data_IF_853188183519
#
_entry.id   IF_853188183519
#
_cell.length_a   1.000
_cell.length_b   1.000
_cell.length_c   1.000
_cell.angle_alpha   90.00
_cell.angle_beta   90.00
_cell.angle_gamma   90.00
#
_symmetry.space_group_name_H-M   'P 1'
#
loop_
_entity.id
_entity.type
_entity.pdbx_description
1 polymer ?
#
# COMPACT_ATOMS: atom_id res chain seq x y z
N UNK A 1 -9.39 11.35 15.88
CA UNK A 1 -9.40 10.27 14.83
C UNK A 1 -10.55 11.56 13.91
N UNK A 2 -10.04 11.50 12.61
CA UNK A 2 -11.11 11.92 11.84
C UNK A 2 -10.53 11.58 10.35
N UNK A 3 -11.50 11.67 9.63
CA UNK A 3 -11.48 11.30 8.09
C UNK A 3 -10.34 11.82 7.10
N UNK A 4 -10.52 12.83 7.33
CA UNK A 4 -9.38 13.98 6.96
C UNK A 4 -7.67 13.73 7.52
N UNK A 5 -7.37 13.38 8.61
CA UNK A 5 -6.42 12.52 9.42
C UNK A 5 -6.07 11.10 8.71
N UNK A 6 -7.28 10.62 8.56
CA UNK A 6 -6.85 9.05 8.21
C UNK A 6 -6.48 9.50 6.16
N UNK A 7 -7.30 10.32 5.76
CA UNK A 7 -6.78 10.21 4.29
C UNK A 7 -5.24 10.80 3.90
N UNK A 8 -4.95 11.88 4.96
CA UNK A 8 -3.39 12.54 5.43
C UNK A 8 -2.20 11.55 5.50
N UNK A 9 -2.80 10.90 6.39
CA UNK A 9 -1.70 9.64 6.74
C UNK A 9 -1.47 8.55 5.87
N UNK A 10 -2.52 7.98 5.42
CA UNK A 10 -2.53 7.33 4.19
C UNK A 10 -1.83 7.61 2.58
N UNK A 11 -1.71 9.02 2.85
CA UNK A 11 -1.38 9.80 1.98
C UNK A 11 0.35 9.62 1.78
N UNK A 12 0.44 9.78 2.95
CA UNK A 12 1.78 10.15 4.00
C UNK A 12 2.62 8.54 3.75
N UNK A 13 1.59 7.21 4.56
CA UNK A 13 2.19 6.28 4.03
C UNK A 13 2.03 5.75 2.70
N UNK A 14 1.51 5.96 1.79
CA UNK A 14 1.75 5.84 0.33
C UNK A 14 2.65 6.12 -0.06
N UNK A 15 3.29 7.73 -0.13
CA UNK A 15 4.44 8.12 -0.26
C UNK A 15 6.04 7.53 0.18
N UNK A 16 6.81 7.96 -0.10
CA UNK A 16 8.10 7.71 0.19
C UNK A 16 8.49 7.23 1.55
N UNK A 17 7.58 7.72 2.46
CA UNK A 17 7.53 7.69 3.85
C UNK A 17 7.11 6.36 4.39
N UNK A 18 7.90 5.18 5.01
CA UNK A 18 7.74 4.07 5.30
C UNK A 18 6.87 4.36 6.45
N UNK A 19 5.41 4.24 6.21
CA UNK A 19 4.47 4.22 7.61
C UNK A 19 3.51 3.52 7.67
N UNK A 20 3.38 2.60 8.16
CA UNK A 20 2.62 1.43 8.34
C UNK A 20 1.23 1.69 8.41
N UNK A 21 0.69 1.45 7.20
CA UNK A 21 -1.20 1.58 7.12
C UNK A 21 -1.81 0.59 8.40
N UNK A 22 -1.15 -0.33 9.42
CA UNK A 22 -1.59 -0.90 10.14
C UNK A 22 -2.06 -0.15 11.52
N UNK A 23 -1.16 1.13 11.43
CA UNK A 23 -1.56 2.03 12.65
C UNK A 23 -2.00 3.26 12.17
N UNK A 24 -2.96 2.93 11.29
CA UNK A 24 -3.93 4.07 10.97
C UNK A 24 -5.31 3.51 10.76
N UNK A 25 -5.36 2.21 9.72
CA UNK A 25 -6.66 1.51 9.29
C UNK A 25 -7.40 1.24 10.65
N UNK A 26 -6.82 -0.02 11.01
CA UNK A 26 -7.40 -0.78 12.11
C UNK A 26 -7.86 0.12 13.70
N UNK A 27 -6.84 0.91 13.95
CA UNK A 27 -7.66 1.57 15.11
C UNK A 27 -8.46 2.95 14.57
N UNK A 28 -8.63 2.85 13.59
CA UNK A 28 -9.96 4.17 12.90
C UNK A 28 -11.32 3.14 12.62
N UNK A 29 -11.15 1.75 12.14
CA UNK A 29 -12.02 0.96 12.23
C UNK A 29 -12.58 1.07 13.99
N UNK A 30 -12.01 -0.09 14.73
CA UNK A 30 -11.72 -0.35 15.71
C UNK A 30 -12.65 1.27 16.83
N UNK A 31 -12.60 1.99 16.44
CA UNK A 31 -13.20 3.36 16.98
C UNK A 31 -14.42 3.27 16.37
N UNK A 32 -14.13 3.31 15.03
CA UNK A 32 -15.61 2.98 14.58
C UNK A 32 -17.01 1.94 14.45
N UNK A 33 -16.42 0.83 15.13
CA UNK A 33 -17.16 -0.37 15.40
C UNK A 33 -17.62 -0.16 17.10
N UNK A 34 -16.86 0.88 17.81
CA UNK A 34 -17.01 0.60 19.29
C UNK A 34 -17.75 1.78 19.52
N UNK A 35 -19.02 2.71 18.53
CA UNK A 35 -19.86 3.61 18.92
C UNK A 35 -19.42 4.55 19.51
N UNK A 36 -18.32 4.66 20.07
CA UNK A 36 -18.07 5.92 20.78
C UNK A 36 -17.52 7.23 19.68
N UNK A 37 -17.41 7.22 18.68
CA UNK A 37 -17.24 7.86 17.72
C UNK A 37 -17.90 8.44 16.61
N UNK A 38 -17.72 9.06 15.65
CA UNK A 38 -18.80 9.48 14.60
C UNK A 38 -17.86 8.73 13.15
N UNK A 39 -17.83 8.09 13.77
CA UNK A 39 -16.84 7.26 12.83
C UNK A 39 -17.61 6.17 12.10
N UNK A 40 -17.81 6.00 10.55
CA UNK A 40 -17.99 4.90 10.11
C UNK A 40 -17.31 4.08 9.29
N UNK A 41 -17.13 2.54 9.29
CA UNK A 41 -16.44 2.04 8.95
C UNK A 41 -16.22 2.28 7.44
N UNK A 42 -16.72 1.69 6.99
CA UNK A 42 -17.07 1.96 5.46
C UNK A 42 -16.44 3.35 4.63
N UNK A 43 -17.21 4.61 5.73
CA UNK A 43 -16.13 5.93 5.31
C UNK A 43 -14.29 5.69 5.42
N UNK A 44 -14.02 5.08 6.55
CA UNK A 44 -12.88 4.50 6.91
C UNK A 44 -11.64 4.21 5.59
N UNK A 45 -12.35 3.07 5.42
CA UNK A 45 -12.08 2.43 4.31
C UNK A 45 -11.80 3.52 2.92
N UNK A 46 -12.92 3.79 2.86
CA UNK A 46 -12.98 5.10 1.48
C UNK A 46 -11.89 6.20 1.73
N UNK A 47 -11.96 6.92 2.90
CA UNK A 47 -10.75 8.18 2.81
C UNK A 47 -9.57 7.59 3.18
N UNK A 48 -9.02 6.55 3.88
CA UNK A 48 -8.17 5.52 3.41
C UNK A 48 -7.69 5.13 2.09
N UNK A 49 -8.46 4.85 1.13
CA UNK A 49 -8.07 4.45 -0.23
C UNK A 49 -8.01 5.77 -0.90
N UNK A 50 -9.18 6.53 -0.90
CA UNK A 50 -8.53 8.44 -1.30
C UNK A 50 -7.25 8.78 -1.04
N UNK A 51 -6.57 8.54 0.43
CA UNK A 51 -5.23 8.85 0.48
C UNK A 51 -3.94 8.01 0.23
N UNK A 52 -3.91 6.91 -0.23
CA UNK A 52 -3.10 5.99 -0.69
C UNK A 52 -3.43 5.73 -2.29
N UNK A 53 -4.37 6.60 -3.09
CA UNK A 53 -4.36 7.00 -4.04
C UNK A 53 -3.45 8.43 -4.39
N UNK A 54 -4.08 9.03 -3.54
CA UNK A 54 -2.92 10.32 -3.38
C UNK A 54 -1.69 10.21 -3.30
N UNK A 55 -1.35 9.56 -2.28
CA UNK A 55 0.52 8.85 -1.72
C UNK A 55 1.23 8.53 -2.87
N UNK A 56 0.04 7.37 -3.87
CA UNK A 56 0.65 6.66 -4.98
C UNK A 56 0.62 7.73 -6.06
N UNK A 57 0.03 8.62 -6.70
CA UNK A 57 -0.32 9.29 -7.74
C UNK A 57 1.33 10.63 -7.23
N UNK A 58 1.72 11.09 -6.36
CA UNK A 58 2.55 11.69 -5.77
C UNK A 58 3.99 11.26 -6.62
N UNK A 59 3.64 9.46 -6.01
CA UNK A 59 5.05 8.71 -6.37
C UNK A 59 5.21 8.31 -8.11
N UNK A 60 4.09 8.01 -8.45
CA UNK A 60 3.88 7.83 -10.22
C UNK A 60 4.34 9.65 -10.78
N UNK A 61 3.81 10.21 -10.67
CA UNK A 61 4.48 11.55 -11.41
C UNK A 61 6.29 11.81 -10.83
N UNK A 62 6.72 11.72 -9.96
CA UNK A 62 8.24 11.94 -9.04
C UNK A 62 8.76 10.61 -10.32
N UNK A 63 8.21 9.31 -10.31
CA UNK A 63 8.76 8.74 -11.26
C UNK A 63 9.04 9.23 -12.97
N UNK A 64 7.67 9.69 -13.23
CA UNK A 64 7.20 9.59 -14.39
C UNK A 64 8.26 11.08 -14.81
N UNK A 65 8.58 12.09 -14.16
CA UNK A 65 9.13 13.29 -14.49
C UNK A 65 10.40 12.93 -14.01
N UNK A 66 10.91 12.50 -13.28
CA UNK A 66 12.15 12.47 -12.60
C UNK A 66 12.60 11.22 -13.34
N UNK A 67 12.59 10.43 -14.25
CA UNK A 67 12.54 9.79 -15.18
C UNK A 67 13.94 8.64 -14.59
N UNK A 68 13.95 7.65 -15.72
CA UNK A 68 15.27 6.63 -15.42
C UNK A 68 16.67 6.98 -15.08
N UNK A 69 17.52 7.87 -15.52
CA UNK A 69 18.64 8.06 -14.55
C UNK A 69 18.81 8.46 -13.59
N UNK A 70 17.87 9.32 -12.79
CA UNK A 70 17.88 9.95 -11.97
C UNK A 70 17.25 8.45 -10.35
N UNK A 71 16.50 7.33 -10.68
CA UNK A 71 15.85 6.37 -10.62
C UNK A 71 17.18 5.35 -9.77
N UNK A 72 18.14 4.85 -11.16
CA UNK A 72 18.96 4.47 -11.06
C UNK A 72 20.46 5.06 -10.40
N UNK A 73 20.25 6.18 -10.51
CA UNK A 73 21.14 7.06 -9.59
C UNK A 73 20.68 6.84 -8.06
N UNK A 74 19.42 7.11 -7.79
CA UNK A 74 19.38 7.15 -6.26
C UNK A 74 19.41 5.07 -6.31
N UNK A 75 19.12 4.14 -6.95
CA UNK A 75 18.92 2.99 -6.90
C UNK A 75 21.08 2.45 -6.06
N UNK A 76 21.66 3.35 -7.00
CA UNK A 76 23.23 3.31 -6.90
C UNK A 76 23.85 3.96 -5.83
N UNK A 77 23.20 4.50 -4.97
CA UNK A 77 23.31 5.46 -3.76
C UNK A 77 23.41 4.61 -2.33
N UNK A 78 23.77 4.98 -1.50
CA UNK A 78 24.19 4.52 0.20
C UNK A 78 22.69 4.01 0.37
N UNK A 79 21.99 5.67 0.19
CA UNK A 79 20.50 5.51 0.57
C UNK A 79 19.94 4.68 -0.01
N UNK A 80 19.60 4.48 -1.52
CA UNK A 80 19.15 3.21 -2.34
C UNK A 80 19.77 1.98 -2.00
N UNK A 81 20.57 1.55 -1.45
CA UNK A 81 20.70 -0.07 -0.24
C UNK A 81 20.66 -0.22 0.72
N UNK A 82 20.31 1.28 1.30
CA UNK A 82 19.68 1.02 2.82
C UNK A 82 18.32 0.85 2.31
N UNK A 83 18.05 0.88 1.81
CA UNK A 83 16.52 0.52 1.15
C UNK A 83 16.44 -0.44 0.43
N UNK A 84 17.70 -1.39 0.85
CA UNK A 84 17.40 -2.51 -0.46
C UNK A 84 16.59 -2.79 -1.84
N UNK A 85 17.12 -1.89 -2.22
CA UNK A 85 16.56 -0.74 -3.57
C UNK A 85 18.32 -0.80 -4.07
N UNK A 86 18.73 -2.07 -5.44
CA UNK A 86 19.38 -1.87 -6.39
C UNK A 86 19.22 -2.18 -7.76
N UNK A 87 19.96 -1.44 -8.57
CA UNK A 87 19.64 -1.35 -9.93
C UNK A 87 19.15 -2.64 -10.83
N UNK A 88 19.57 -3.68 -10.01
CA UNK A 88 19.07 -5.11 -10.76
C UNK A 88 17.85 -5.27 -10.61
N UNK A 89 16.89 -4.83 -9.05
CA UNK A 89 15.69 -4.89 -9.02
C UNK A 89 14.46 -3.65 -9.68
N UNK A 90 15.87 -2.98 -10.02
CA UNK A 90 14.65 -1.67 -10.71
C UNK A 90 14.57 -2.39 -11.98
N UNK A 91 15.42 -2.52 -13.03
CA UNK A 91 15.46 -3.24 -13.77
C UNK A 91 14.32 -4.76 -13.79
N UNK A 92 14.61 -5.45 -13.33
CA UNK A 92 13.53 -6.76 -13.45
C UNK A 92 12.26 -5.99 -12.82
N UNK A 93 12.16 -5.09 -12.07
CA UNK A 93 10.38 -4.30 -12.00
C UNK A 93 9.94 -3.73 -13.37
N UNK A 94 10.77 -2.95 -14.00
CA UNK A 94 9.81 -2.30 -15.38
C UNK A 94 10.26 -3.50 -16.26
N UNK A 95 11.26 -4.57 -16.42
CA UNK A 95 10.91 -5.61 -17.33
C UNK A 95 9.53 -6.69 -17.00
N UNK A 96 9.38 -6.71 -15.79
CA UNK A 96 8.16 -7.26 -14.99
C UNK A 96 6.97 -6.66 -15.44
N UNK A 97 6.91 -5.40 -15.55
CA UNK A 97 5.50 -4.38 -15.33
C UNK A 97 5.70 -4.02 -17.42
N UNK A 98 6.48 -3.54 -17.72
CA UNK A 98 6.28 -3.58 -19.12
C UNK A 98 5.49 -4.64 -19.85
N UNK A 99 5.80 -6.69 -19.70
CA UNK A 99 4.95 -7.67 -19.65
C UNK A 99 3.67 -7.39 -19.00
N UNK A 100 3.76 -7.26 -17.78
CA UNK A 100 2.33 -7.47 -16.95
C UNK A 100 1.32 -6.00 -16.09
N UNK A 101 2.08 -5.03 -16.39
CA UNK A 101 1.81 -3.78 -16.29
C UNK A 101 0.54 -3.68 -15.23
N UNK A 102 -0.70 -3.28 -15.65
CA UNK A 102 -2.25 -3.67 -15.07
C UNK A 102 -2.31 -4.46 -13.74
N UNK A 103 -1.75 -5.97 -13.95
CA UNK A 103 -1.65 -6.91 -13.21
C UNK A 103 -1.04 -6.65 -11.77
N UNK A 104 0.62 -6.11 -12.17
CA UNK A 104 1.43 -6.10 -11.86
C UNK A 104 1.24 -5.06 -10.48
N UNK A 105 -0.02 -4.10 -10.65
CA UNK A 105 0.00 -2.87 -10.02
C UNK A 105 -0.56 -2.87 -8.86
N UNK A 106 -1.84 -4.04 -9.35
CA UNK A 106 -3.33 -4.77 -8.55
C UNK A 106 -2.27 -5.51 -7.40
N UNK A 107 -1.56 -6.44 -8.00
CA UNK A 107 -1.01 -7.80 -6.92
C UNK A 107 0.22 -7.27 -5.92
N UNK A 108 1.16 -6.09 -6.73
CA UNK A 108 1.77 -5.40 -6.30
C UNK A 108 1.25 -4.34 -4.75
N UNK A 109 -0.03 -3.95 -5.10
CA UNK A 109 -0.56 -3.31 -3.79
C UNK A 109 -1.21 -4.25 -2.70
N UNK A 110 -1.47 -5.52 -2.98
CA UNK A 110 -1.89 -6.61 -1.88
C UNK A 110 -0.20 -6.84 -1.20
N UNK A 111 0.59 -6.48 -1.87
CA UNK A 111 2.07 -6.88 -0.88
C UNK A 111 2.32 -6.28 0.06
N UNK A 112 2.40 -6.17 1.04
CA UNK A 112 2.86 -5.24 2.48
C UNK A 112 3.89 -4.70 1.88
N UNK A 113 5.17 -5.41 1.12
CA UNK A 113 6.47 -4.71 1.39
C UNK A 113 6.78 -3.88 -0.29
N UNK A 114 5.61 -4.35 -1.14
CA UNK A 114 5.94 -4.10 -2.46
C UNK A 114 4.74 -2.79 -2.53
N UNK A 115 3.50 -2.62 -2.12
CA UNK A 115 2.32 -1.82 -2.21
C UNK A 115 3.36 -0.39 -2.38
N UNK A 116 4.48 0.35 -1.72
CA UNK A 116 4.73 1.51 -1.27
C UNK A 116 5.08 1.91 -2.80
N UNK A 117 6.17 1.27 -3.35
CA UNK A 117 7.29 1.11 -4.31
C UNK A 117 6.56 1.05 -5.65
N UNK A 118 5.47 0.44 -5.71
CA UNK A 118 5.21 -0.44 -6.66
C UNK A 118 4.24 0.73 -7.89
N UNK A 119 4.08 2.06 -7.46
CA UNK A 119 4.17 3.36 -8.08
C UNK A 119 5.53 3.69 -9.05
N UNK A 120 6.49 3.71 -8.54
CA UNK A 120 7.44 3.92 -9.09
C UNK A 120 7.59 3.48 -10.80
N UNK A 121 8.12 2.03 -10.80
CA UNK A 121 8.35 1.48 -12.22
C UNK A 121 6.71 1.63 -12.91
N UNK A 122 5.63 1.94 -12.42
CA UNK A 122 4.28 2.43 -13.18
C UNK A 122 4.59 4.00 -13.66
N UNK A 123 4.97 4.74 -12.82
CA UNK A 123 5.74 5.95 -13.69
C UNK A 123 6.38 6.07 -14.63
N UNK A 124 7.91 4.88 -14.34
CA UNK A 124 9.35 4.86 -15.08
C UNK A 124 8.52 4.51 -16.43
N UNK A 125 7.53 3.37 -16.21
CA UNK A 125 7.08 2.91 -17.39
C UNK A 125 5.86 3.29 -18.38
N UNK A 126 5.51 4.95 -18.04
CA UNK A 126 4.53 5.80 -18.43
C UNK A 126 3.56 5.22 -18.55
N UNK A 127 3.02 4.33 -17.59
CA UNK A 127 1.82 3.10 -17.41
C UNK A 127 0.73 4.48 -18.06
N UNK A 128 -0.77 4.27 -18.26
CA UNK A 128 -1.91 4.89 -18.54
C UNK A 128 -2.34 5.58 -17.09
N UNK A 129 -2.17 6.78 -16.49
CA UNK A 129 -2.54 7.15 -15.36
C UNK A 129 -3.97 6.50 -14.80
N UNK A 130 -4.95 6.67 -16.05
CA UNK A 130 -6.18 5.92 -15.46
C UNK A 130 -6.39 3.96 -14.87
N UNK A 131 -5.43 3.62 -15.94
CA UNK A 131 -5.46 1.72 -15.51
C UNK A 131 -4.84 1.85 -14.56
N UNK A 132 -3.48 3.10 -14.43
CA UNK A 132 -2.88 2.74 -12.87
C UNK A 132 -3.67 2.79 -11.58
N UNK A 133 -4.46 4.19 -11.90
CA UNK A 133 -5.51 4.71 -10.42
C UNK A 133 -6.35 3.55 -10.46
N UNK A 134 -7.09 2.66 -11.39
CA UNK A 134 -7.79 1.67 -11.35
C UNK A 134 -7.41 0.74 -10.56
N UNK A 135 -6.37 0.16 -10.68
CA UNK A 135 -5.41 -1.30 -10.49
C UNK A 135 -5.32 -0.65 -8.91
N UNK A 136 -4.72 0.42 -8.78
CA UNK A 136 -4.30 1.25 -7.61
C UNK A 136 -5.32 1.19 -6.19
N UNK A 137 -6.36 1.79 -7.06
CA UNK A 137 -7.88 1.35 -6.30
C UNK A 137 -8.32 0.64 -5.51
N UNK A 138 -8.51 -0.54 -6.83
CA UNK A 138 -8.66 -1.52 -6.69
C UNK A 138 -8.16 -2.73 -4.99
N UNK A 139 -6.68 -2.73 -5.72
CA UNK A 139 -5.61 -3.06 -4.57
C UNK A 139 -5.46 -2.60 -3.44
N UNK A 140 -5.87 -1.59 -3.23
CA UNK A 140 -5.53 -0.79 -1.98
C UNK A 140 -6.94 -0.73 -0.99
N UNK A 141 -7.93 -0.85 -1.62
CA UNK A 141 -9.31 -0.82 -1.27
C UNK A 141 -9.47 -2.18 -0.70
N UNK A 142 -8.70 -3.30 -1.69
CA UNK A 142 -9.10 -4.56 -0.66
C UNK A 142 -8.36 -4.98 0.35
N UNK A 143 -7.04 -4.25 0.16
CA UNK A 143 -6.06 -4.02 1.54
C UNK A 143 -6.61 -3.49 2.85
N UNK A 144 -7.18 -1.97 2.40
CA UNK A 144 -8.19 -1.38 3.60
C UNK A 144 -9.45 -2.22 3.98
N UNK A 145 -9.99 -2.58 3.19
CA UNK A 145 -11.02 -3.65 3.78
C UNK A 145 -10.43 -4.61 5.00
N UNK A 146 -9.18 -5.48 4.78
CA UNK A 146 -8.83 -6.41 5.15
C UNK A 146 -8.62 -5.49 6.54
N UNK A 147 -7.61 -4.93 6.60
CA UNK A 147 -7.05 -4.06 7.79
C UNK A 147 -8.56 -3.27 8.53
N UNK A 148 -9.47 -2.75 8.04
CA UNK A 148 -10.95 -2.48 8.45
C UNK A 148 -11.35 -3.36 8.92
N UNK A 149 -11.54 -5.26 8.88
CA UNK A 149 -12.11 -5.53 8.99
C UNK A 149 -11.02 -6.45 10.37
N UNK A 150 -10.01 -6.41 10.49
CA UNK A 150 -9.34 -6.88 11.34
C UNK A 150 -9.67 -5.80 12.78
N UNK A 151 -9.42 -4.28 12.08
CA UNK A 151 -10.08 -3.27 13.80
C UNK A 151 -11.29 -3.30 14.05
N UNK A 152 -12.34 -3.84 13.55
CA UNK A 152 -13.90 -4.30 13.53
C UNK A 152 -13.38 -5.58 14.34
N UNK A 153 -13.14 -6.17 14.21
CA UNK A 153 -13.26 -7.65 14.93
C UNK A 153 -12.20 -7.58 16.26
N UNK A 154 -10.97 -7.26 16.11
CA UNK A 154 -10.28 -6.80 17.43
C UNK A 154 -11.18 -5.98 18.15
N UNK A 155 -12.27 -5.08 18.13
CA UNK A 155 -12.91 -4.41 19.00
C UNK A 155 -13.63 -5.22 20.07
N UNK A 156 -14.51 -6.43 19.58
CA UNK A 156 -14.89 -7.09 20.34
C UNK A 156 -13.92 -8.16 21.39
N UNK A 157 -12.79 -7.80 21.13
CA UNK A 157 -11.69 -9.09 21.52
C UNK A 157 -10.77 -8.79 22.58
N UNK A 158 -10.44 -7.41 22.21
CA UNK A 158 -9.25 -6.78 22.68
C UNK A 158 -8.93 -5.73 22.95
N UNK A 159 -8.43 -5.06 24.13
CA UNK A 159 -8.72 -4.21 24.97
C UNK A 159 -8.06 -2.94 24.12
N UNK A 160 -8.40 -1.60 23.68
CA UNK A 160 -7.85 -0.56 22.82
C UNK A 160 -6.68 -0.20 23.50
N UNK A 161 -5.65 -0.70 24.38
CA UNK A 161 -4.37 -0.59 24.58
C UNK A 161 -3.41 -2.05 23.89
N UNK A 162 -4.15 -2.79 24.14
CA UNK A 162 -3.22 -3.80 23.08
C UNK A 162 -3.55 -4.03 21.83
N UNK A 163 -4.36 -3.23 21.40
CA UNK A 163 -4.56 -2.97 19.71
C UNK A 163 -3.54 -3.33 18.88
N UNK A 164 -2.50 -1.93 19.00
CA UNK A 164 -1.35 -1.46 18.63
C UNK A 164 -0.48 -2.31 18.36
N UNK A 165 0.10 -3.76 19.46
CA UNK A 165 0.81 -4.82 19.38
C UNK A 165 -0.05 -5.71 18.83
N UNK A 166 -0.94 -6.23 18.66
CA UNK A 166 -2.00 -6.81 18.27
C UNK A 166 -1.99 -7.24 17.08
N UNK A 167 -2.65 -5.64 15.79
CA UNK A 167 -2.87 -5.83 14.92
C UNK A 167 -1.32 -6.23 13.63
N UNK A 168 -0.50 -5.52 14.02
CA UNK A 168 0.67 -6.52 13.26
C UNK A 168 0.89 -7.73 13.24
N UNK A 169 0.39 -8.60 14.18
CA UNK A 169 0.51 -9.69 13.90
C UNK A 169 -0.17 -10.84 13.03
N UNK A 170 -1.58 -10.40 12.82
CA UNK A 170 -2.75 -11.13 12.02
C UNK A 170 -2.59 -10.15 10.54
N UNK A 171 -2.01 -9.08 10.60
CA UNK A 171 -1.87 -8.77 9.31
C UNK A 171 -0.74 -9.12 8.63
N UNK A 172 0.24 -9.79 9.27
CA UNK A 172 1.69 -10.19 8.84
C UNK A 172 1.21 -11.99 8.46
N UNK A 173 0.11 -12.05 8.97
CA UNK A 173 -0.31 -13.94 9.00
C UNK A 173 -1.25 -13.34 7.68
N UNK A 174 -1.89 -12.96 7.14
CA UNK A 174 -2.49 -12.10 5.85
C UNK A 174 -1.71 -11.98 4.80
N UNK A 175 -0.79 -11.24 5.24
CA UNK A 175 0.05 -10.82 4.15
C UNK A 175 0.99 -11.77 3.79
N UNK A 176 1.53 -12.97 4.13
CA UNK A 176 1.96 -14.02 3.93
C UNK A 176 1.23 -15.01 3.41
N UNK A 177 -0.40 -15.03 3.48
CA UNK A 177 -1.29 -16.01 2.77
C UNK A 177 -1.17 -15.21 1.32
N UNK A 178 -1.73 -13.91 1.36
CA UNK A 178 -1.91 -13.30 0.26
C UNK A 178 -0.07 -13.12 -0.43
N UNK A 179 0.76 -13.53 -0.25
CA UNK A 179 2.21 -13.63 -0.57
C UNK A 179 2.35 -14.80 -1.22
N UNK A 180 1.95 -15.99 -0.32
CA UNK A 180 1.70 -17.49 -1.23
C UNK A 180 0.89 -17.68 -2.21
N UNK A 181 -0.76 -17.15 -2.25
CA UNK A 181 -1.15 -16.87 -3.30
C UNK A 181 -1.09 -16.36 -4.20
N UNK A 182 -0.18 -15.27 -4.60
CA UNK A 182 0.09 -14.75 -5.57
C UNK A 182 1.25 -15.16 -6.35
N UNK A 183 2.23 -15.94 -5.55
CA UNK A 183 3.38 -16.39 -6.07
C UNK A 183 2.37 -17.94 -6.97
N UNK A 184 1.72 -18.38 -5.93
CA UNK A 184 1.30 -20.11 -7.15
C UNK A 184 0.61 -19.30 -8.54
N UNK A 185 -0.66 -18.25 -8.11
CA UNK A 185 -0.72 -17.66 -9.23
C UNK A 185 0.37 -17.15 -10.10
N UNK A 186 1.45 -16.69 -9.95
CA UNK A 186 2.40 -15.98 -10.88
C UNK A 186 2.76 -17.38 -11.64
N UNK A 187 3.31 -18.44 -10.68
CA UNK A 187 3.74 -19.70 -11.53
C UNK A 187 3.32 -20.60 -11.67
N UNK A 188 1.69 -19.87 -11.98
CA UNK A 188 0.36 -20.79 -12.84
C UNK A 188 0.25 -20.49 -14.66
N UNK A 189 0.74 -18.82 -14.29
CA UNK A 189 0.67 -18.32 -15.47
C UNK A 189 2.33 -18.61 -16.87
#
# INVERSE_FOLDING_TARGET
LNYWTITLLMAIESSFIPFPSEVVVPPAAYKAAGGNSDLNVFLVVIFATIGANIGAIINYYIAYFVGRPLVYKFANSRFGHMCLIDEAKVQNAEHYFDKHGALSTFIGRLIPAVRQLISIPAGLAKMKLSTFLLYTTLGAGIWNCILAAIGYYLQSVVPEELLLSTVPEYSNELGYGIIAIALFVVRSL
#
